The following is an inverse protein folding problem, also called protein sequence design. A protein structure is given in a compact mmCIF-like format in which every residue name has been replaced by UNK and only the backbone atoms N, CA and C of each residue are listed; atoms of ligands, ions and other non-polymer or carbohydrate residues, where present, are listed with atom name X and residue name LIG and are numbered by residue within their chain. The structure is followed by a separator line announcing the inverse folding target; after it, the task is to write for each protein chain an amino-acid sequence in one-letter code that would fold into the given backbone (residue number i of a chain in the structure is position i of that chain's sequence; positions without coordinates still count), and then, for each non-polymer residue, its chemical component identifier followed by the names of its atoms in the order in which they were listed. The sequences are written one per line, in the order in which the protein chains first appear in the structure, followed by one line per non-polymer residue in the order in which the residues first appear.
data_IF_216147696060
#
_entry.id   IF_216147696060
#
_cell.length_a   1.000
_cell.length_b   1.000
_cell.length_c   1.000
_cell.angle_alpha   90.00
_cell.angle_beta   90.00
_cell.angle_gamma   90.00
#
_symmetry.space_group_name_H-M   'P 1'
#
loop_
_entity.id
_entity.type
_entity.pdbx_description
1 polymer ?
#
# COMPACT_ATOMS: atom_id res chain seq x y z
N UNK A 1 -50.60 -0.90 46.46
CA UNK A 1 -49.11 -1.36 46.65
C UNK A 1 -49.38 -1.99 45.20
N UNK A 2 -48.50 -1.50 44.11
CA UNK A 2 -48.44 -1.17 42.79
C UNK A 2 -47.41 -2.28 42.97
N UNK A 3 -47.27 -3.79 42.26
CA UNK A 3 -45.87 -4.79 42.10
C UNK A 3 -45.48 -4.02 40.48
N UNK A 4 -44.09 -3.61 40.69
CA UNK A 4 -43.52 -2.99 39.56
C UNK A 4 -42.85 -4.56 39.33
N UNK A 5 -43.25 -5.51 38.23
CA UNK A 5 -42.95 -6.77 37.81
C UNK A 5 -41.96 -6.26 36.36
N UNK A 6 -40.34 -6.16 36.74
CA UNK A 6 -39.18 -5.54 36.37
C UNK A 6 -39.24 -7.06 35.80
N UNK A 7 -38.99 -7.79 34.15
CA UNK A 7 -38.90 -8.37 33.37
C UNK A 7 -37.50 -8.78 33.26
N UNK A 8 -36.68 -9.70 33.90
CA UNK A 8 -35.12 -10.10 33.90
C UNK A 8 -35.01 -10.49 32.55
N UNK A 9 -34.63 -9.99 31.28
CA UNK A 9 -34.58 -10.59 29.99
C UNK A 9 -32.87 -10.76 30.69
N UNK A 10 -32.37 -12.55 30.90
CA UNK A 10 -31.32 -13.49 31.15
C UNK A 10 -30.55 -13.78 29.67
N UNK A 11 -29.46 -13.99 29.50
CA UNK A 11 -28.91 -14.66 28.37
C UNK A 11 -29.14 -16.15 28.08
N UNK A 12 -29.90 -16.60 27.05
CA UNK A 12 -29.98 -18.20 27.27
C UNK A 12 -28.82 -18.70 26.53
N UNK A 13 -28.74 -20.06 27.28
CA UNK A 13 -27.80 -21.36 26.57
C UNK A 13 -27.72 -21.74 25.40
N UNK A 14 -28.66 -21.59 24.35
CA UNK A 14 -29.16 -21.73 23.48
C UNK A 14 -27.85 -20.51 22.48
N UNK A 15 -28.44 -19.18 22.81
CA UNK A 15 -27.89 -18.37 22.70
C UNK A 15 -26.70 -17.88 22.19
N UNK A 16 -25.94 -18.69 23.18
CA UNK A 16 -24.06 -18.72 23.57
C UNK A 16 -23.89 -19.64 23.00
N UNK A 17 -24.55 -20.83 22.65
CA UNK A 17 -24.69 -22.73 21.76
C UNK A 17 -24.37 -21.86 20.59
N UNK A 18 -25.19 -20.75 19.87
CA UNK A 18 -25.48 -20.98 18.29
C UNK A 18 -24.34 -20.03 18.02
N UNK A 19 -23.90 -19.17 18.96
CA UNK A 19 -22.86 -18.01 18.86
C UNK A 19 -21.69 -18.95 18.72
N UNK A 20 -20.89 -19.44 19.66
CA UNK A 20 -19.75 -20.45 19.08
C UNK A 20 -19.74 -21.27 18.14
N UNK A 21 -20.66 -21.87 17.88
CA UNK A 21 -21.00 -22.98 16.68
C UNK A 21 -20.74 -22.03 15.22
N UNK A 22 -21.15 -20.86 15.55
CA UNK A 22 -20.79 -19.83 14.29
C UNK A 22 -19.83 -19.23 13.99
N UNK A 23 -19.14 -18.84 14.72
CA UNK A 23 -17.84 -18.49 15.62
C UNK A 23 -16.84 -19.79 14.83
N UNK A 24 -16.82 -21.00 15.41
CA UNK A 24 -16.13 -22.23 15.13
C UNK A 24 -16.20 -22.59 13.42
N UNK A 25 -17.25 -22.49 12.95
CA UNK A 25 -17.70 -22.18 11.59
C UNK A 25 -16.51 -21.19 10.71
N UNK A 26 -17.01 -20.07 10.70
CA UNK A 26 -16.66 -18.96 10.48
C UNK A 26 -15.02 -18.91 10.45
N UNK A 27 -14.58 -19.21 12.41
CA UNK A 27 -12.98 -19.00 12.48
C UNK A 27 -11.82 -20.31 11.82
N UNK A 28 -13.05 -21.00 11.46
CA UNK A 28 -12.10 -22.22 10.68
C UNK A 28 -11.86 -22.00 9.48
N UNK A 29 -12.82 -21.02 8.51
CA UNK A 29 -12.53 -20.69 7.22
C UNK A 29 -11.20 -19.65 6.90
N UNK A 30 -11.34 -19.23 8.12
CA UNK A 30 -10.37 -17.66 7.81
C UNK A 30 -9.06 -17.95 7.66
N UNK A 31 -8.37 -19.16 8.93
CA UNK A 31 -7.39 -19.68 9.19
C UNK A 31 -6.46 -19.87 7.62
N UNK A 32 -7.07 -20.51 6.87
CA UNK A 32 -6.54 -21.25 5.68
C UNK A 32 -6.40 -20.05 4.60
N UNK A 33 -6.98 -19.21 4.59
CA UNK A 33 -6.53 -17.65 3.58
C UNK A 33 -5.47 -16.99 4.01
N UNK A 34 -5.49 -16.88 5.33
CA UNK A 34 -4.47 -15.81 5.56
C UNK A 34 -3.37 -16.20 5.30
N UNK A 35 -2.51 -17.60 5.62
CA UNK A 35 -1.10 -17.91 5.70
C UNK A 35 0.02 -17.80 4.70
N UNK A 36 -1.09 -17.53 3.16
CA UNK A 36 0.07 -16.87 2.28
C UNK A 36 -0.24 -15.59 1.80
N UNK A 37 -0.59 -14.86 2.85
CA UNK A 37 -0.93 -13.53 2.59
C UNK A 37 -0.16 -12.32 2.63
N UNK A 38 0.38 -12.46 3.83
CA UNK A 38 1.49 -12.25 4.58
C UNK A 38 3.19 -12.02 4.01
N UNK A 39 3.37 -13.34 3.12
CA UNK A 39 4.17 -13.22 2.27
C UNK A 39 4.14 -12.59 0.95
N UNK A 40 2.90 -12.61 0.54
CA UNK A 40 2.65 -11.68 -0.87
C UNK A 40 2.73 -10.33 -0.78
N UNK A 41 1.96 -9.93 0.59
CA UNK A 41 2.34 -8.79 0.97
C UNK A 41 3.50 -8.01 0.82
N UNK A 42 4.90 -9.20 1.43
CA UNK A 42 6.24 -8.37 1.73
C UNK A 42 6.67 -8.11 0.49
N UNK A 43 6.36 -9.25 -0.17
CA UNK A 43 7.12 -9.64 -1.85
C UNK A 43 6.70 -7.91 -2.59
N UNK A 44 5.22 -8.22 -2.63
CA UNK A 44 4.62 -6.95 -3.21
C UNK A 44 5.18 -5.62 -2.88
N UNK A 45 5.54 -5.01 -1.63
CA UNK A 45 6.20 -4.23 -0.98
C UNK A 45 7.48 -4.35 -1.55
N UNK A 46 8.44 -5.42 -1.76
CA UNK A 46 9.62 -5.35 -2.20
C UNK A 46 9.83 -4.88 -3.52
N UNK A 47 8.88 -5.37 -4.65
CA UNK A 47 8.86 -5.40 -6.02
C UNK A 47 8.52 -3.85 -6.43
N UNK A 48 7.19 -2.90 -5.10
CA UNK A 48 7.27 -1.78 -5.34
C UNK A 48 8.43 -0.62 -4.82
N UNK A 49 9.08 -1.28 -3.96
CA UNK A 49 10.66 -0.53 -3.61
C UNK A 49 11.26 -0.68 -4.56
N UNK A 50 12.15 -1.61 -5.31
CA UNK A 50 12.52 -1.52 -6.31
C UNK A 50 12.19 -1.17 -7.85
N UNK A 51 10.63 -0.76 -8.09
CA UNK A 51 10.16 -0.14 -9.15
C UNK A 51 10.42 1.18 -9.11
N UNK A 52 10.28 1.60 -7.11
CA UNK A 52 10.93 3.24 -7.29
C UNK A 52 12.11 3.47 -7.83
N UNK A 53 13.23 2.44 -7.32
CA UNK A 53 14.46 2.35 -7.73
C UNK A 53 14.56 3.05 -8.95
N UNK A 54 14.23 1.67 -9.96
CA UNK A 54 14.61 1.45 -11.10
C UNK A 54 14.02 2.80 -12.24
N UNK A 55 13.08 3.52 -11.60
CA UNK A 55 12.56 4.55 -12.29
C UNK A 55 13.49 5.78 -11.41
N UNK A 56 13.80 5.72 -10.71
CA UNK A 56 15.06 6.79 -9.98
C UNK A 56 16.22 6.58 -11.21
N UNK A 57 16.46 5.27 -11.21
CA UNK A 57 17.69 5.33 -11.91
C UNK A 57 17.41 5.66 -13.72
N UNK A 58 16.56 5.22 -14.24
CA UNK A 58 15.93 5.94 -15.52
C UNK A 58 15.74 7.27 -15.22
N UNK A 59 15.54 8.29 -14.47
CA UNK A 59 15.51 9.83 -14.29
C UNK A 59 16.71 10.18 -14.44
N UNK A 60 17.80 9.76 -13.24
CA UNK A 60 19.03 9.74 -13.05
C UNK A 60 19.73 9.85 -14.33
N UNK A 61 20.11 8.54 -14.94
CA UNK A 61 20.53 8.18 -16.54
C UNK A 61 19.64 9.50 -17.32
N UNK A 62 18.79 9.61 -17.46
CA UNK A 62 18.37 10.60 -18.23
C UNK A 62 18.80 12.33 -18.39
N UNK A 63 18.98 12.71 -16.95
CA UNK A 63 19.29 14.18 -16.44
C UNK A 63 21.20 14.53 -16.15
N UNK A 64 21.55 13.07 -15.80
CA UNK A 64 23.40 12.93 -15.60
C UNK A 64 23.84 12.33 -16.83
N UNK A 65 22.95 12.01 -17.73
CA UNK A 65 24.16 11.14 -18.92
C UNK A 65 24.83 10.01 -18.35
N UNK A 66 24.65 9.66 -17.34
CA UNK A 66 25.29 8.49 -16.60
C UNK A 66 25.14 7.68 -15.55
N UNK A 67 25.55 6.53 -15.70
CA UNK A 67 24.73 5.53 -14.63
C UNK A 67 25.07 6.03 -12.93
N UNK A 68 23.74 5.74 -12.64
CA UNK A 68 24.38 5.80 -10.69
C UNK A 68 25.29 5.01 -10.52
N UNK A 69 26.39 5.03 -9.92
CA UNK A 69 27.66 4.42 -9.25
C UNK A 69 27.00 3.90 -7.79
N UNK A 70 26.22 4.64 -6.84
CA UNK A 70 25.65 3.97 -5.62
C UNK A 70 24.32 4.49 -5.31
N UNK A 71 23.75 4.37 -3.89
CA UNK A 71 22.00 4.88 -3.91
C UNK A 71 22.59 6.51 -3.54
N UNK A 72 23.37 7.01 -2.91
CA UNK A 72 23.46 8.26 -2.61
C UNK A 72 23.82 9.49 -4.27
N UNK A 73 24.09 8.63 -5.18
CA UNK A 73 24.01 9.24 -6.28
C UNK A 73 22.41 10.07 -6.96
N UNK A 74 21.57 8.72 -6.17
CA UNK A 74 20.33 8.60 -7.52
C UNK A 74 19.43 10.18 -6.16
N UNK A 75 20.09 9.67 -5.36
CA UNK A 75 19.63 10.98 -4.12
C UNK A 75 20.01 12.53 -4.66
N UNK A 76 21.28 12.63 -5.08
CA UNK A 76 22.24 13.90 -5.24
C UNK A 76 21.41 14.15 -7.04
N UNK A 77 20.71 13.30 -7.63
CA UNK A 77 20.49 13.99 -8.85
C UNK A 77 19.71 15.34 -8.75
N UNK A 78 20.25 16.16 -9.31
CA UNK A 78 20.08 17.98 -9.25
C UNK A 78 18.62 18.10 -10.32
N UNK A 79 17.46 18.66 -9.55
CA UNK A 79 16.45 18.87 -10.50
C UNK A 79 16.79 19.59 -11.04
N UNK A 80 16.83 19.53 -12.63
CA UNK A 80 16.84 20.45 -13.44
C UNK A 80 15.88 21.22 -13.18
N UNK A 81 15.68 22.19 -12.55
CA UNK A 81 14.92 23.56 -12.58
C UNK A 81 14.75 23.95 -14.43
N UNK A 82 14.18 24.04 -15.13
CA UNK A 82 14.27 24.46 -16.62
C UNK A 82 14.71 26.26 -16.14
N UNK A 83 16.08 26.41 -16.28
CA UNK A 83 16.11 27.35 -16.71
C UNK A 83 16.09 28.27 -18.08
N UNK A 84 15.44 28.81 -18.00
CA UNK A 84 14.86 28.97 -19.76
C UNK A 84 16.78 30.61 -20.69
N UNK A 85 17.29 29.28 -20.83
CA UNK A 85 18.38 30.46 -21.49
C UNK A 85 18.07 30.70 -22.79
N UNK A 86 18.06 31.92 -23.42
CA UNK A 86 17.48 33.16 -23.76
C UNK A 86 18.31 33.27 -25.18
N UNK A 87 17.52 31.79 -26.20
CA UNK A 87 18.67 31.72 -26.92
C UNK A 87 18.62 30.45 -27.70
N UNK A 88 18.19 29.49 -26.96
CA UNK A 88 17.24 28.23 -27.63
C UNK A 88 16.25 27.94 -28.68
N UNK A 89 15.97 28.30 -29.73
CA UNK A 89 14.48 28.20 -29.92
C UNK A 89 14.03 26.66 -29.50
N UNK A 90 12.53 26.60 -28.86
CA UNK A 90 12.11 25.80 -28.01
C UNK A 90 11.18 25.42 -29.45
N UNK A 91 11.57 24.02 -29.87
CA UNK A 91 10.87 23.25 -30.91
C UNK A 91 10.56 22.26 -30.38
N UNK A 92 10.11 22.78 -29.33
CA UNK A 92 8.35 21.91 -28.61
C UNK A 92 6.75 22.30 -29.23
N UNK A 93 7.14 23.27 -29.74
CA UNK A 93 5.80 23.91 -29.96
C UNK A 93 5.35 22.91 -31.82
N UNK A 94 4.28 22.08 -31.88
CA UNK A 94 4.10 21.64 -33.29
C UNK A 94 3.22 20.38 -32.63
N UNK A 95 2.57 20.25 -32.15
CA UNK A 95 1.08 20.00 -32.68
C UNK A 95 -0.14 20.11 -31.97
N UNK A 96 -1.01 20.05 -32.23
CA UNK A 96 -2.30 20.64 -31.96
C UNK A 96 -3.60 20.12 -32.88
#
# INVERSE_FOLDING_TARGET
MKYNNKTQSGFTLLEVLMVVAMLAIVGGAIITNYSGLDRKAATSTGVHSLSGINNAITVFQATEGVLPNNLESLIAATPVNPTFEDGIPDNSAEDA
#
